data_IF_651096531182
#
_entry.id   IF_651096531182
#
_cell.length_a   1.000
_cell.length_b   1.000
_cell.length_c   1.000
_cell.angle_alpha   90.00
_cell.angle_beta   90.00
_cell.angle_gamma   90.00
#
_symmetry.space_group_name_H-M   'P 1'
#
loop_
_entity.id
_entity.type
_entity.pdbx_description
1 polymer ?
#
# COMPACT_ATOMS: atom_id res chain seq x y z
N UNK A 1 45.27 19.60 -17.23
CA UNK A 1 44.42 19.48 -16.47
C UNK A 1 43.22 19.44 -17.29
N UNK A 2 42.17 18.88 -15.74
CA UNK A 2 40.60 18.86 -16.41
C UNK A 2 39.60 20.31 -16.82
N UNK A 3 39.06 19.97 -17.41
CA UNK A 3 38.40 22.07 -17.79
C UNK A 3 37.45 21.87 -16.89
N UNK A 4 37.70 23.48 -16.68
CA UNK A 4 36.34 23.56 -15.78
C UNK A 4 35.22 24.04 -15.93
N UNK A 5 35.15 23.78 -17.01
CA UNK A 5 33.76 23.79 -18.10
C UNK A 5 33.27 22.54 -17.66
N UNK A 6 33.91 21.14 -17.59
CA UNK A 6 33.40 19.88 -17.04
C UNK A 6 33.23 19.75 -15.41
N UNK A 7 33.80 20.35 -14.39
CA UNK A 7 33.20 20.81 -13.09
C UNK A 7 32.07 21.09 -13.01
N UNK A 8 31.96 22.33 -13.01
CA UNK A 8 31.24 23.01 -13.26
C UNK A 8 29.37 22.60 -13.95
N UNK A 9 29.88 21.75 -14.92
CA UNK A 9 28.07 20.74 -15.53
C UNK A 9 28.19 19.61 -14.63
N UNK A 10 29.01 19.27 -13.88
CA UNK A 10 28.99 18.25 -12.68
C UNK A 10 28.50 18.21 -11.38
N UNK A 11 28.80 19.06 -11.18
CA UNK A 11 28.53 20.69 -9.90
C UNK A 11 26.54 21.45 -9.92
N UNK A 12 26.29 21.30 -11.40
CA UNK A 12 25.00 21.73 -11.46
C UNK A 12 24.11 20.43 -11.94
N UNK A 13 24.35 19.66 -12.27
CA UNK A 13 23.82 18.10 -12.49
C UNK A 13 23.62 17.58 -10.73
N UNK A 14 24.48 18.16 -9.96
CA UNK A 14 24.57 17.37 -8.74
C UNK A 14 23.46 18.53 -8.30
N UNK A 15 23.48 19.43 -7.77
CA UNK A 15 22.97 20.69 -7.26
C UNK A 15 21.36 20.24 -7.87
N UNK A 16 21.03 20.36 -9.23
CA UNK A 16 19.32 19.92 -10.01
C UNK A 16 18.84 18.42 -9.31
N UNK A 17 20.22 17.90 -9.32
CA UNK A 17 19.24 16.52 -8.15
C UNK A 17 19.12 16.23 -6.76
N UNK A 18 20.38 17.46 -6.04
CA UNK A 18 19.73 17.50 -4.25
C UNK A 18 18.39 18.44 -4.39
N UNK A 19 18.03 19.46 -5.49
CA UNK A 19 16.86 19.87 -5.20
C UNK A 19 15.30 18.68 -5.60
N UNK A 20 15.92 17.85 -6.55
CA UNK A 20 14.96 17.22 -7.16
C UNK A 20 14.79 16.02 -5.56
N UNK A 21 15.07 16.04 -4.88
CA UNK A 21 15.31 14.88 -3.75
C UNK A 21 14.70 15.48 -2.85
N UNK A 22 14.96 16.82 -2.59
CA UNK A 22 14.44 17.74 -1.59
C UNK A 22 13.05 18.04 -1.75
N UNK A 23 12.31 18.02 -3.29
CA UNK A 23 11.22 17.97 -3.53
C UNK A 23 10.66 17.04 -3.47
N UNK A 24 11.02 15.77 -3.00
CA UNK A 24 10.62 14.53 -3.10
C UNK A 24 10.16 14.08 -1.58
N UNK A 25 11.14 14.60 -0.70
CA UNK A 25 10.68 14.90 0.53
C UNK A 25 9.90 15.87 1.08
N UNK A 26 9.95 16.64 0.75
CA UNK A 26 8.71 17.68 1.50
C UNK A 26 7.17 16.86 1.44
N UNK A 27 7.53 16.16 0.16
CA UNK A 27 5.59 15.38 -0.31
C UNK A 27 5.43 14.95 0.92
N UNK A 28 6.42 13.73 1.54
CA UNK A 28 5.88 12.86 3.01
C UNK A 28 6.66 12.82 4.22
N UNK A 29 7.84 13.50 4.13
CA UNK A 29 8.68 13.55 5.61
C UNK A 29 7.87 14.46 6.51
N UNK A 30 7.12 16.05 6.35
CA UNK A 30 6.63 16.85 7.61
C UNK A 30 5.18 15.64 7.40
N UNK A 31 4.49 15.07 6.71
CA UNK A 31 3.86 13.93 7.04
C UNK A 31 3.78 12.68 7.99
N UNK A 32 5.37 12.19 7.76
CA UNK A 32 5.73 10.88 8.36
C UNK A 32 6.17 11.16 9.71
N UNK A 33 6.95 12.54 9.68
CA UNK A 33 7.62 12.88 10.76
C UNK A 33 6.82 13.95 11.81
N UNK A 34 5.52 14.38 11.14
CA UNK A 34 4.87 15.12 11.96
C UNK A 34 5.64 16.64 12.30
N UNK A 35 6.33 16.92 11.94
CA UNK A 35 7.28 18.30 11.72
C UNK A 35 6.18 19.18 11.95
N UNK A 36 5.77 19.87 13.25
CA UNK A 36 5.00 20.69 13.81
C UNK A 36 5.27 22.09 13.20
N UNK A 37 4.40 22.59 12.11
CA UNK A 37 4.51 24.06 11.72
C UNK A 37 3.04 24.25 11.23
N UNK A 38 3.31 24.93 12.85
CA UNK A 38 1.68 26.13 12.57
C UNK A 38 0.10 25.36 12.42
N UNK A 39 -0.07 24.09 12.57
CA UNK A 39 -1.63 23.24 12.91
C UNK A 39 -1.51 23.11 14.17
N UNK A 40 -2.64 23.87 14.79
CA UNK A 40 -3.26 23.59 15.96
C UNK A 40 -4.07 22.03 16.58
N UNK A 41 -3.82 21.55 15.34
CA UNK A 41 -4.57 20.11 16.19
C UNK A 41 -3.70 19.61 17.71
N UNK A 42 -4.30 19.48 17.99
CA UNK A 42 -4.03 18.74 19.49
C UNK A 42 -3.11 17.73 19.42
N UNK A 43 -2.20 17.87 19.80
CA UNK A 43 -1.02 17.01 19.68
C UNK A 43 -1.99 15.52 19.66
N UNK A 44 -2.01 14.24 18.81
CA UNK A 44 -2.17 12.59 19.98
C UNK A 44 -1.43 12.76 20.83
N UNK A 45 -2.13 12.12 21.81
CA UNK A 45 -1.14 11.66 23.25
C UNK A 45 0.09 10.73 22.76
N UNK A 46 -0.01 9.81 22.08
CA UNK A 46 0.93 8.87 21.23
C UNK A 46 1.71 9.43 20.79
N UNK A 47 2.40 10.69 20.62
CA UNK A 47 3.41 11.05 20.13
C UNK A 47 4.51 11.76 21.10
N UNK A 48 4.10 11.03 22.21
CA UNK A 48 5.35 10.74 23.39
C UNK A 48 6.36 9.59 22.40
N UNK A 49 6.28 8.95 21.79
CA UNK A 49 6.93 8.02 21.19
C UNK A 49 8.07 9.33 20.02
N UNK A 50 9.38 9.23 20.46
CA UNK A 50 9.95 10.28 19.45
C UNK A 50 9.45 9.74 17.82
N UNK A 51 9.60 10.92 16.81
CA UNK A 51 9.85 10.70 15.50
C UNK A 51 10.62 9.74 15.71
N UNK A 52 10.69 8.38 14.31
CA UNK A 52 11.96 8.01 14.54
C UNK A 52 13.04 8.22 13.80
N UNK A 53 13.89 7.99 14.11
CA UNK A 53 15.23 9.20 13.91
C UNK A 53 15.49 8.86 12.09
N UNK A 54 15.41 9.12 11.23
CA UNK A 54 15.71 9.29 10.32
C UNK A 54 17.52 8.80 9.67
N UNK A 55 17.73 7.74 9.68
CA UNK A 55 19.17 8.45 9.68
C UNK A 55 19.43 9.57 8.72
N UNK A 56 20.43 11.00 9.18
CA UNK A 56 20.66 11.57 8.49
C UNK A 56 21.19 11.94 7.38
N UNK A 57 21.85 10.11 6.81
CA UNK A 57 22.53 10.03 5.92
C UNK A 57 21.63 10.00 4.56
N UNK A 58 21.49 10.96 3.80
CA UNK A 58 20.41 11.89 3.22
C UNK A 58 19.86 10.78 2.16
N UNK A 59 20.91 9.53 1.88
CA UNK A 59 20.35 8.23 0.95
C UNK A 59 20.36 6.87 1.16
N UNK A 60 19.63 6.63 2.44
CA UNK A 60 19.73 5.53 3.21
C UNK A 60 18.41 4.83 2.57
N UNK A 61 18.62 3.67 2.05
CA UNK A 61 17.43 2.97 1.10
C UNK A 61 16.01 2.90 1.67
N UNK A 62 15.65 3.33 2.78
CA UNK A 62 14.25 4.04 3.07
C UNK A 62 14.36 5.31 2.84
N UNK A 63 14.92 6.15 2.63
CA UNK A 63 14.83 7.58 2.07
C UNK A 63 14.80 7.59 0.47
N UNK A 64 15.47 6.27 0.24
CA UNK A 64 15.45 6.75 -1.38
C UNK A 64 14.13 5.86 -2.17
N UNK A 65 13.67 4.48 -1.12
CA UNK A 65 12.28 4.05 -1.28
C UNK A 65 11.17 4.89 -0.91
N UNK A 66 10.66 6.24 -0.26
CA UNK A 66 9.85 7.09 0.44
C UNK A 66 10.05 8.11 -1.08
N UNK A 67 11.78 8.30 -1.48
CA UNK A 67 11.26 8.99 -2.43
C UNK A 67 10.69 8.99 -4.08
N UNK A 68 11.08 7.35 -4.56
CA UNK A 68 10.53 6.61 -4.96
C UNK A 68 9.16 6.87 -5.28
N UNK A 69 8.75 6.06 -4.24
CA UNK A 69 6.77 6.61 -4.26
C UNK A 69 6.12 8.01 -4.15
N UNK A 70 6.92 8.98 -3.52
CA UNK A 70 7.01 10.19 -4.00
C UNK A 70 6.43 10.65 -5.23
N UNK A 71 7.90 9.59 -6.01
CA UNK A 71 8.29 10.44 -7.27
C UNK A 71 6.93 9.24 -8.53
N UNK A 72 6.21 8.41 -8.23
CA UNK A 72 4.88 7.74 -8.36
C UNK A 72 3.49 8.78 -7.99
N UNK A 73 3.97 9.49 -7.38
CA UNK A 73 2.66 10.06 -6.47
C UNK A 73 1.89 9.74 -5.41
N UNK A 74 2.39 8.54 -5.05
CA UNK A 74 1.61 7.67 -4.08
C UNK A 74 1.33 8.69 -3.08
N UNK A 75 1.70 10.01 -2.66
CA UNK A 75 1.96 10.64 -1.77
C UNK A 75 0.71 12.54 -1.56
N UNK A 76 0.77 12.40 -3.57
CA UNK A 76 -0.43 13.64 -3.43
C UNK A 76 -1.45 13.04 -4.04
N UNK A 77 -2.54 13.60 -3.80
CA UNK A 77 -4.52 13.33 -3.44
C UNK A 77 -4.84 13.51 -4.78
N UNK A 78 -4.12 13.97 -5.52
CA UNK A 78 -4.10 14.58 -6.82
C UNK A 78 -4.02 13.70 -7.62
N UNK A 79 -2.85 12.57 -7.19
CA UNK A 79 -2.96 11.61 -8.14
C UNK A 79 -3.87 10.55 -8.07
N UNK A 80 -4.69 9.96 -9.54
CA UNK A 80 -5.30 8.85 -9.60
C UNK A 80 -4.73 7.27 -9.94
N UNK A 81 -4.32 6.91 -9.39
CA UNK A 81 -4.03 5.15 -9.96
C UNK A 81 -5.29 4.91 -10.14
N UNK A 82 -5.02 4.13 -11.80
CA UNK A 82 -6.65 3.27 -11.61
C UNK A 82 -6.63 2.02 -10.89
N UNK A 83 -7.47 1.06 -10.58
CA UNK A 83 -7.63 0.36 -9.62
C UNK A 83 -6.87 -0.89 -10.13
N UNK A 84 -6.93 -1.19 -11.11
CA UNK A 84 -5.90 -2.59 -11.82
C UNK A 84 -4.58 -2.38 -11.74
N UNK A 85 -4.27 -1.10 -12.15
CA UNK A 85 -3.15 -0.47 -11.83
C UNK A 85 -2.23 -0.41 -10.20
N UNK A 86 -3.34 -0.10 -9.30
CA UNK A 86 -2.93 -0.34 -7.81
C UNK A 86 -2.14 -1.31 -7.22
N UNK A 87 -2.68 -2.42 -7.67
CA UNK A 87 -2.60 -3.94 -7.15
C UNK A 87 -1.34 -4.01 -8.10
N UNK A 88 -0.86 -4.14 -9.10
CA UNK A 88 -0.11 -4.48 -10.13
C UNK A 88 0.88 -3.65 -9.83
N UNK A 89 1.08 -2.07 -9.61
CA UNK A 89 2.19 -1.21 -8.87
C UNK A 89 2.45 -1.67 -7.88
N UNK A 90 1.92 -1.63 -6.63
CA UNK A 90 2.16 -2.04 -5.38
C UNK A 90 3.27 -3.48 -5.52
N UNK A 91 2.86 -4.41 -6.29
CA UNK A 91 3.73 -5.77 -6.78
C UNK A 91 4.74 -5.52 -7.56
N UNK A 92 4.55 -4.52 -8.76
CA UNK A 92 6.09 -4.53 -9.34
C UNK A 92 6.70 -3.56 -8.38
N UNK A 93 6.65 -2.58 -7.47
CA UNK A 93 7.71 -1.94 -6.42
C UNK A 93 7.94 -3.37 -5.33
N UNK A 94 7.30 -4.30 -4.90
CA UNK A 94 7.90 -5.15 -4.45
C UNK A 94 8.70 -6.37 -5.35
N UNK A 95 8.24 -6.09 -6.19
CA UNK A 95 9.33 -6.86 -7.15
C UNK A 95 10.29 -6.27 -7.43
N UNK A 96 10.84 -5.08 -7.96
CA UNK A 96 11.14 -4.40 -8.86
C UNK A 96 12.03 -3.71 -6.83
N UNK A 97 11.67 -3.58 -6.15
CA UNK A 97 12.54 -3.12 -4.83
C UNK A 97 13.53 -4.57 -4.39
N UNK A 98 13.15 -5.24 -4.94
CA UNK A 98 14.22 -6.76 -5.00
C UNK A 98 15.55 -5.90 -5.44
N UNK A 99 15.34 -5.02 -6.48
CA UNK A 99 16.78 -4.93 -7.87
C UNK A 99 17.10 -3.80 -7.21
N UNK A 100 16.19 -2.62 -6.39
CA UNK A 100 16.49 -0.91 -6.35
C UNK A 100 16.69 -0.76 -4.81
N UNK A 101 16.32 -1.90 -3.80
CA UNK A 101 16.39 -1.83 -2.69
C UNK A 101 16.88 -2.91 -1.85
N UNK A 102 17.98 -3.11 -2.08
CA UNK A 102 18.36 -4.58 -1.39
C UNK A 102 18.02 -4.88 -0.34
N UNK A 103 18.72 -3.58 1.06
CA UNK A 103 18.54 -3.34 2.41
C UNK A 103 16.61 -3.71 2.64
N UNK A 104 15.98 -3.60 2.04
CA UNK A 104 14.53 -3.44 2.21
C UNK A 104 13.98 -5.03 1.99
N UNK A 105 14.97 -5.68 1.87
CA UNK A 105 14.56 -7.76 0.95
C UNK A 105 14.64 -8.29 2.68
N UNK A 106 16.34 -7.95 3.08
CA UNK A 106 16.34 -9.09 4.32
C UNK A 106 15.92 -9.21 4.84
N UNK A 107 15.76 -10.50 5.61
CA UNK A 107 14.44 -11.31 6.38
C UNK A 107 14.46 -10.67 8.02
N UNK A 108 15.43 -9.27 8.36
CA UNK A 108 15.60 -9.09 10.03
C UNK A 108 15.81 -7.84 9.79
N UNK A 109 15.67 -7.16 8.41
CA UNK A 109 16.06 -5.82 8.25
C UNK A 109 15.29 -4.63 8.97
N UNK A 110 15.85 -3.68 9.80
CA UNK A 110 15.31 -2.80 10.44
C UNK A 110 14.54 -1.46 9.19
N UNK A 111 15.70 -1.32 8.19
CA UNK A 111 14.98 -0.81 7.36
C UNK A 111 13.61 -0.80 6.36
N UNK A 112 13.35 -2.33 6.60
CA UNK A 112 11.94 -2.75 6.28
C UNK A 112 11.12 -2.31 7.15
N UNK A 113 11.28 -2.22 8.58
CA UNK A 113 10.49 -1.96 9.57
C UNK A 113 10.09 -0.65 9.61
N UNK A 114 11.57 0.14 9.28
CA UNK A 114 11.02 1.94 8.94
C UNK A 114 10.70 2.12 8.36
N UNK A 115 10.48 1.45 7.16
CA UNK A 115 9.58 2.16 5.65
C UNK A 115 8.42 1.63 6.26
N UNK A 116 7.97 0.54 6.65
CA UNK A 116 6.50 0.34 7.14
C UNK A 116 5.82 1.46 8.20
N UNK A 117 6.94 1.92 9.56
CA UNK A 117 6.47 2.33 10.42
C UNK A 117 6.52 4.31 9.69
N UNK A 118 7.13 4.23 8.97
CA UNK A 118 7.36 5.53 8.07
C UNK A 118 6.07 5.70 7.46
N UNK A 119 5.40 4.85 6.76
CA UNK A 119 3.86 4.67 6.03
C UNK A 119 2.74 5.12 6.88
N UNK A 120 3.26 3.86 7.68
CA UNK A 120 1.99 3.83 8.95
C UNK A 120 1.62 5.42 9.43
N UNK A 121 2.25 6.21 9.63
CA UNK A 121 2.75 7.63 10.49
C UNK A 121 2.46 8.18 9.40
N UNK A 122 2.42 8.14 7.87
CA UNK A 122 2.08 9.02 6.82
C UNK A 122 0.61 8.74 7.22
N UNK A 123 0.25 7.81 7.27
CA UNK A 123 -1.54 7.16 7.19
C UNK A 123 -2.32 7.88 7.73
N UNK A 124 -1.43 7.77 8.89
CA UNK A 124 -2.12 8.24 10.39
C UNK A 124 -2.24 9.78 10.11
N UNK A 125 -1.45 10.82 9.82
CA UNK A 125 -1.24 11.85 9.73
C UNK A 125 -2.32 11.98 8.76
N UNK A 126 -2.06 11.69 7.44
CA UNK A 126 -2.98 12.15 6.70
C UNK A 126 -4.58 11.67 6.89
N UNK A 127 -4.98 10.80 7.31
CA UNK A 127 -6.33 10.45 7.68
C UNK A 127 -6.71 11.39 9.51
N UNK A 128 -6.39 11.91 10.45
CA UNK A 128 -6.23 12.59 11.08
C UNK A 128 -6.47 13.88 10.88
N UNK A 129 -5.80 14.64 9.86
CA UNK A 129 -5.92 15.51 9.16
C UNK A 129 -6.52 15.97 8.01
N UNK A 130 -7.16 15.15 7.46
CA UNK A 130 -7.68 14.95 6.24
C UNK A 130 -9.46 14.90 6.71
N UNK A 131 -9.53 13.97 7.95
CA UNK A 131 -11.09 13.92 8.37
C UNK A 131 -11.04 15.29 9.33
N UNK A 132 -10.37 16.18 9.96
CA UNK A 132 -10.71 17.22 10.39
C UNK A 132 -10.80 18.36 9.64
N UNK A 133 -10.30 18.45 8.16
CA UNK A 133 -10.08 19.74 7.22
C UNK A 133 -11.45 19.05 6.39
N UNK A 134 -12.42 17.86 5.95
CA UNK A 134 -12.89 17.51 5.43
C UNK A 134 -14.10 17.10 6.06
N UNK A 135 -14.38 16.65 7.34
CA UNK A 135 -15.56 16.44 8.01
C UNK A 135 -15.93 14.95 7.55
N UNK A 136 -17.55 15.52 8.11
CA UNK A 136 -18.27 14.54 7.32
C UNK A 136 -18.19 13.99 5.98
N UNK A 137 -17.51 14.72 4.92
CA UNK A 137 -17.34 14.23 3.64
C UNK A 137 -16.45 13.53 3.64
N UNK A 138 -15.50 13.66 4.34
CA UNK A 138 -14.04 12.38 4.49
C UNK A 138 -14.52 11.25 4.22
N UNK A 139 -15.74 10.66 5.04
CA UNK A 139 -16.47 9.29 4.98
C UNK A 139 -16.98 8.64 3.84
N UNK A 140 -17.72 9.98 3.26
CA UNK A 140 -18.69 9.56 1.71
C UNK A 140 -17.77 9.79 0.86
N UNK A 141 -16.61 10.46 0.70
CA UNK A 141 -15.62 10.33 -0.54
C UNK A 141 -14.99 8.97 -0.31
N UNK A 142 -15.42 8.47 -2.26
CA UNK A 142 -14.85 7.02 -2.13
C UNK A 142 -13.23 7.10 -2.78
N UNK A 143 -12.71 7.96 -3.35
CA UNK A 143 -11.52 8.00 -3.82
C UNK A 143 -9.93 8.17 -2.64
N UNK A 144 -10.14 6.70 -2.23
CA UNK A 144 -8.99 6.54 -1.38
C UNK A 144 -7.70 5.38 -2.00
N UNK A 145 -7.40 5.67 -3.37
CA UNK A 145 -6.61 4.75 -3.93
C UNK A 145 -5.09 4.81 -3.85
N UNK A 146 -4.64 6.36 -3.57
CA UNK A 146 -3.41 6.33 -2.97
C UNK A 146 -3.34 5.58 -1.83
N UNK A 147 -4.34 6.16 -0.72
CA UNK A 147 -4.15 5.31 0.67
C UNK A 147 -4.60 3.79 1.04
N UNK A 148 -5.15 2.94 0.00
CA UNK A 148 -5.39 1.84 -0.55
C UNK A 148 -3.88 1.24 -0.76
N UNK A 149 -3.05 1.94 -2.10
CA UNK A 149 -2.33 1.52 -2.52
C UNK A 149 -1.13 1.35 -1.03
N UNK A 150 -0.76 2.58 -0.28
CA UNK A 150 -0.34 2.53 0.75
C UNK A 150 -0.11 1.84 1.40
N UNK A 151 -1.50 1.36 2.01
CA UNK A 151 -2.28 -0.23 2.80
C UNK A 151 -1.37 -1.35 2.06
N UNK A 152 -1.69 -1.20 0.97
CA UNK A 152 -1.24 -3.12 0.00
C UNK A 152 0.28 -3.17 0.13
N UNK A 153 0.97 -1.91 -0.06
CA UNK A 153 2.23 -1.62 0.05
C UNK A 153 2.99 -2.49 1.40
N UNK A 154 2.64 -1.64 2.58
CA UNK A 154 2.63 -2.23 3.63
C UNK A 154 2.27 -3.61 3.74
N UNK A 155 1.41 -4.14 3.15
CA UNK A 155 1.07 -5.71 3.80
C UNK A 155 1.89 -6.00 2.78
N UNK A 156 2.02 -6.04 1.57
CA UNK A 156 3.23 -6.66 1.04
C UNK A 156 4.64 -6.87 1.45
N UNK A 157 5.41 -5.77 2.00
CA UNK A 157 6.16 -5.69 3.27
C UNK A 157 6.32 -6.63 4.08
N UNK A 158 5.19 -6.79 4.97
CA UNK A 158 4.98 -7.49 6.27
C UNK A 158 4.98 -8.74 5.72
N UNK A 159 4.28 -9.40 4.69
CA UNK A 159 4.26 -10.59 4.24
C UNK A 159 6.03 -11.30 3.18
N UNK A 160 6.88 -10.33 2.63
CA UNK A 160 7.90 -10.36 2.16
C UNK A 160 9.21 -10.83 3.80
N UNK A 161 8.28 -9.90 4.91
CA UNK A 161 9.25 -10.26 5.88
C UNK A 161 9.07 -11.67 6.73
N UNK A 162 8.02 -12.77 6.13
CA UNK A 162 7.55 -13.66 7.08
C UNK A 162 7.85 -14.62 5.96
N UNK A 163 7.97 -14.71 4.78
CA UNK A 163 7.93 -15.75 3.76
C UNK A 163 8.68 -15.44 2.45
N UNK A 164 9.54 -16.73 2.10
CA UNK A 164 10.48 -15.94 0.98
C UNK A 164 10.36 -16.30 -0.58
N UNK A 165 9.11 -17.70 -0.09
CA UNK A 165 8.48 -18.12 -0.99
C UNK A 165 7.42 -17.05 -2.28
N UNK A 166 8.47 -16.76 -3.36
CA UNK A 166 6.88 -15.78 -4.04
C UNK A 166 5.91 -16.09 -4.04
N UNK A 167 5.49 -16.92 -4.54
CA UNK A 167 4.05 -17.53 -5.06
C UNK A 167 2.98 -17.30 -3.49
N UNK A 168 3.42 -17.89 -2.59
CA UNK A 168 3.07 -17.07 -1.32
C UNK A 168 2.82 -16.41 -0.67
N UNK A 169 3.71 -15.16 -1.23
CA UNK A 169 3.68 -13.88 -0.79
C UNK A 169 2.50 -13.44 -1.89
N UNK A 170 2.69 -13.58 -3.49
CA UNK A 170 1.81 -13.23 -4.14
C UNK A 170 -0.16 -13.52 -3.94
N UNK A 171 0.02 -15.42 -3.57
CA UNK A 171 -1.66 -15.02 -3.28
C UNK A 171 -2.07 -14.71 -1.42
N UNK A 172 -1.30 -14.34 -0.61
CA UNK A 172 -1.58 -13.48 0.42
C UNK A 172 -1.91 -12.19 0.70
N UNK A 173 -1.09 -11.98 -0.47
CA UNK A 173 -1.17 -9.82 -0.61
C UNK A 173 -2.32 -10.18 -1.84
N UNK A 174 -2.37 -10.96 -2.37
CA UNK A 174 -3.75 -10.91 -3.23
C UNK A 174 -5.13 -11.07 -2.54
N UNK A 175 -4.91 -12.12 -1.82
CA UNK A 175 -5.96 -11.81 -0.40
C UNK A 175 -6.38 -10.87 0.38
N UNK A 176 -5.15 -10.17 0.52
CA UNK A 176 -5.70 -8.92 1.54
C UNK A 176 -5.84 -7.51 0.60
N UNK A 177 -5.10 -7.44 -0.51
CA UNK A 177 -5.51 -6.74 -1.71
C UNK A 177 -6.69 -6.31 -1.59
N UNK A 178 -7.85 -7.74 -2.01
CA UNK A 178 -8.89 -7.50 -2.54
C UNK A 178 -9.93 -7.18 -1.44
N UNK A 179 -9.65 -7.06 -0.24
CA UNK A 179 -10.04 -6.66 1.39
C UNK A 179 -10.04 -5.06 1.10
N UNK A 180 -8.97 -4.79 0.66
CA UNK A 180 -8.68 -3.56 1.14
C UNK A 180 -9.25 -2.12 -0.89
N UNK A 181 -9.21 -3.39 -1.54
CA UNK A 181 -9.63 -3.01 -2.68
C UNK A 181 -10.96 -2.88 -2.92
N UNK A 182 -11.73 -3.86 -2.61
CA UNK A 182 -12.94 -3.68 -2.32
C UNK A 182 -13.93 -3.39 -0.81
N UNK A 183 -12.55 -2.25 0.03
CA UNK A 183 -13.22 -2.31 1.50
C UNK A 183 -13.42 -0.90 1.06
N UNK A 184 -14.34 0.19 2.45
CA UNK A 184 -14.52 1.42 2.41
C UNK A 184 -12.99 1.79 3.29
N UNK A 185 -13.46 3.17 3.59
CA UNK A 185 -12.69 3.91 4.41
C UNK A 185 -12.44 3.61 6.05
N UNK A 186 -13.67 2.07 6.32
CA UNK A 186 -13.82 1.80 7.70
C UNK A 186 -13.09 0.67 7.70
N UNK A 187 -12.66 0.22 6.38
CA UNK A 187 -12.00 -1.05 6.47
C UNK A 187 -10.31 -0.83 6.31
N UNK A 188 -10.29 0.17 5.48
CA UNK A 188 -8.59 0.47 5.39
C UNK A 188 -8.30 1.18 6.85
N UNK A 189 -9.00 2.03 8.08
CA UNK A 189 -8.77 2.89 9.13
C UNK A 189 -8.52 1.28 10.00
N UNK A 190 -9.42 0.43 9.86
CA UNK A 190 -9.34 -1.04 10.54
C UNK A 190 -8.10 -1.58 10.17
N UNK A 191 -7.55 -1.77 9.37
CA UNK A 191 -6.03 -2.31 8.68
C UNK A 191 -4.91 -1.25 9.59
N UNK A 192 -5.04 -0.28 9.30
CA UNK A 192 -3.73 1.11 9.72
C UNK A 192 -4.23 1.17 11.64
N UNK A 193 -5.19 0.99 12.27
CA UNK A 193 -5.42 1.46 13.60
C UNK A 193 -4.78 -0.27 14.20
N UNK A 194 -4.70 -1.43 13.58
CA UNK A 194 -4.55 -2.60 14.09
C UNK A 194 -2.97 -2.62 14.31
N UNK A 195 -2.09 -2.19 13.41
CA UNK A 195 -1.22 -1.55 13.24
C UNK A 195 -0.14 -0.69 14.14
N UNK A 196 -0.70 0.22 14.27
CA UNK A 196 -0.39 1.75 14.90
C UNK A 196 -1.42 1.79 15.39
N UNK A 197 -0.94 1.74 17.33
CA UNK A 197 -1.82 1.56 18.71
C UNK A 197 -1.82 3.45 18.63
N UNK A 198 -2.94 4.12 18.20
CA UNK A 198 -3.34 5.30 18.61
C UNK A 198 -4.16 5.44 18.88
N UNK A 199 -4.88 6.49 19.75
CA UNK A 199 -5.72 6.56 20.38
C UNK A 199 -6.73 7.39 18.91
N UNK A 200 -6.11 8.49 18.39
CA UNK A 200 -6.70 9.15 17.30
C UNK A 200 -7.60 8.40 16.14
N UNK A 201 -6.70 7.43 15.80
CA UNK A 201 -7.08 6.55 14.96
C UNK A 201 -8.08 5.24 15.31
N UNK A 202 -8.44 5.04 16.20
CA UNK A 202 -9.22 4.17 17.27
C UNK A 202 -10.54 5.01 16.91
N UNK A 203 -10.17 6.15 17.94
CA UNK A 203 -11.48 6.95 17.45
C UNK A 203 -11.91 7.09 16.39
N UNK A 204 -11.03 7.87 15.38
CA UNK A 204 -11.49 8.07 13.70
C UNK A 204 -12.21 6.32 13.19
N UNK A 205 -11.64 5.25 13.42
CA UNK A 205 -12.24 4.02 13.06
C UNK A 205 -13.89 3.99 13.80
N UNK A 206 -13.33 4.09 15.57
CA UNK A 206 -14.74 4.07 15.62
C UNK A 206 -16.22 5.10 15.22
N UNK A 207 -15.85 6.27 14.54
CA UNK A 207 -16.78 7.44 14.18
C UNK A 207 -16.70 6.28 12.86
N UNK A 208 -16.15 6.03 11.90
CA UNK A 208 -16.03 5.82 10.42
C UNK A 208 -17.03 4.38 10.83
N UNK A 209 -17.40 3.24 11.80
CA UNK A 209 -18.03 2.48 11.74
C UNK A 209 -19.46 2.88 11.99
N UNK A 210 -19.63 3.93 12.76
CA UNK A 210 -21.19 4.54 12.81
C UNK A 210 -21.41 5.32 11.40
N UNK A 211 -20.47 6.27 10.67
CA UNK A 211 -21.22 6.50 9.40
C UNK A 211 -21.06 5.69 7.94
N UNK A 212 -20.17 4.83 7.93
CA UNK A 212 -20.05 4.18 6.68
C UNK A 212 -20.13 2.57 7.23
N UNK A 213 -21.52 2.43 6.13
CA UNK A 213 -21.59 1.01 6.55
C UNK A 213 -20.96 -0.26 6.05
N UNK A 214 -20.99 -0.78 7.04
CA UNK A 214 -20.10 -2.18 6.11
C UNK A 214 -20.43 -2.92 5.17
N UNK A 215 -19.49 -2.73 4.22
CA UNK A 215 -19.73 -2.76 2.79
C UNK A 215 -19.37 -4.39 3.57
N UNK A 216 -20.03 -5.48 3.04
CA UNK A 216 -19.64 -6.85 3.01
C UNK A 216 -18.93 -7.81 1.97
N UNK A 217 -18.15 -8.60 2.09
CA UNK A 217 -17.43 -8.91 1.78
C UNK A 217 -18.17 -10.25 0.83
N UNK A 218 -19.22 -9.86 0.39
CA UNK A 218 -19.94 -10.75 -0.15
C UNK A 218 -19.03 -11.52 -1.83
N UNK A 219 -18.29 -10.79 -2.54
CA UNK A 219 -16.88 -11.61 -3.33
C UNK A 219 -16.12 -13.24 -2.54
N UNK A 220 -16.36 -13.19 -1.19
CA UNK A 220 -15.39 -14.06 -0.86
C UNK A 220 -15.61 -15.33 -1.78
N UNK A 221 -17.06 -15.71 -2.11
CA UNK A 221 -17.93 -16.99 -3.18
C UNK A 221 -16.93 -17.11 -4.20
N UNK A 222 -16.38 -16.49 -4.71
CA UNK A 222 -16.09 -16.16 -6.36
C UNK A 222 -14.72 -16.41 -5.92
N UNK A 223 -13.67 -16.21 -5.37
CA UNK A 223 -12.22 -16.52 -5.50
C UNK A 223 -11.84 -18.20 -5.04
N UNK A 224 -13.24 -18.77 -4.21
CA UNK A 224 -13.18 -19.99 -3.89
C UNK A 224 -12.99 -20.85 -5.64
N UNK A 225 -13.12 -20.57 -6.71
CA UNK A 225 -13.43 -21.44 -7.73
C UNK A 225 -11.52 -21.31 -8.15
N UNK A 226 -10.22 -20.49 -7.77
CA UNK A 226 -8.87 -21.11 -8.47
C UNK A 226 -8.52 -21.84 -7.36
N UNK A 227 -9.00 -22.30 -6.54
CA UNK A 227 -8.43 -22.95 -4.59
C UNK A 227 -8.14 -24.50 -5.44
N UNK A 228 -9.07 -25.04 -6.50
CA UNK A 228 -8.94 -26.48 -6.82
C UNK A 228 -8.61 -27.45 -8.10
N UNK A 229 -9.04 -26.88 -8.94
CA UNK A 229 -8.55 -27.26 -10.06
C UNK A 229 -7.39 -26.69 -11.01
N UNK A 230 -6.85 -25.97 -11.45
CA UNK A 230 -6.08 -25.34 -12.67
C UNK A 230 -4.54 -24.84 -12.31
N UNK A 231 -3.20 -25.71 -12.60
CA UNK A 231 -2.36 -25.27 -13.10
C UNK A 231 -2.83 -23.95 -13.98
N UNK A 232 -3.35 -22.76 -13.39
CA UNK A 232 -3.53 -21.57 -13.80
C UNK A 232 -1.45 -21.24 -14.05
N UNK A 233 -0.93 -21.97 -14.82
CA UNK A 233 0.09 -20.56 -15.26
C UNK A 233 -0.04 -19.21 -15.55
N UNK A 234 0.32 -18.61 -14.40
CA UNK A 234 0.36 -17.11 -14.06
C UNK A 234 1.18 -16.78 -15.63
N UNK A 235 0.95 -16.95 -16.45
CA UNK A 235 1.73 -16.31 -17.33
C UNK A 235 1.93 -14.59 -17.83
N UNK A 236 2.64 -14.53 -16.63
CA UNK A 236 3.77 -13.03 -16.73
C UNK A 236 4.36 -12.93 -17.86
N UNK A 237 3.17 -12.13 -18.92
CA UNK A 237 4.12 -11.99 -19.77
C UNK A 237 4.90 -11.21 -19.53
N UNK A 238 5.99 -10.83 -19.98
CA UNK A 238 7.15 -9.84 -19.55
C UNK A 238 6.70 -8.47 -20.82
N UNK A 239 6.79 -7.34 -19.75
CA UNK A 239 6.36 -6.22 -20.40
C UNK A 239 7.67 -6.02 -22.27
N UNK A 240 6.72 -6.21 -22.97
CA UNK A 240 7.58 -5.86 -24.25
C UNK A 240 8.06 -4.40 -24.03
N UNK A 241 9.44 -4.32 -24.10
CA UNK A 241 9.59 -2.75 -24.18
C UNK A 241 10.42 -2.58 -25.72
N UNK A 242 9.33 -1.59 -26.03
CA UNK A 242 9.69 -1.21 -27.10
C UNK A 242 10.23 0.33 -27.33
N UNK A 243 11.32 -0.08 -27.05
CA UNK A 243 12.47 1.15 -27.42
C UNK A 243 12.15 1.66 -28.83
N UNK A 244 11.62 2.45 -29.21
CA UNK A 244 11.55 3.27 -30.05
C UNK A 244 12.64 4.48 -30.04
N UNK A 245 13.43 4.04 -30.63
CA UNK A 245 14.44 5.06 -30.82
C UNK A 245 14.27 6.57 -31.73
N UNK A 246 14.06 7.57 -31.41
CA UNK A 246 13.70 8.52 -32.28
C UNK A 246 15.48 9.07 -32.85
N UNK A 247 15.78 9.10 -33.71
CA UNK A 247 16.45 9.71 -34.17
C UNK A 247 16.64 11.40 -34.64
N UNK A 248 17.54 11.99 -34.45
CA UNK A 248 17.42 13.63 -34.16
C UNK A 248 17.21 14.17 -35.92
N UNK A 249 16.56 15.16 -36.02
CA UNK A 249 16.66 16.30 -37.13
C UNK A 249 16.30 17.63 -36.29
N UNK A 250 17.24 18.13 -36.97
CA UNK A 250 17.47 19.77 -36.71
C UNK A 250 16.44 20.73 -37.13
N UNK A 251 16.35 21.78 -36.52
CA UNK A 251 15.39 22.89 -37.02
C UNK A 251 16.28 23.63 -38.24
N UNK A 252 15.00 24.55 -39.21
CA UNK A 252 15.76 26.16 -38.69
C UNK A 252 14.21 26.64 -38.90
N UNK A 253 14.70 27.73 -38.19
CA UNK A 253 13.81 28.98 -38.38
C UNK A 253 12.50 29.72 -39.08
N UNK A 254 11.43 30.25 -38.33
CA UNK A 254 11.03 31.20 -38.58
C UNK A 254 9.40 31.26 -39.54
N UNK A 255 8.27 32.25 -39.69
CA UNK A 255 7.11 32.29 -38.92
C UNK A 255 6.36 32.95 -40.74
N UNK A 256 5.07 32.03 -41.42
CA UNK A 256 4.19 32.79 -41.85
C UNK A 256 2.94 31.85 -42.12
N UNK A 257 2.29 31.63 -41.15
CA UNK A 257 0.39 31.88 -41.90
C UNK A 257 -0.31 30.70 -42.84
N UNK A 258 -1.41 30.65 -42.37
CA UNK A 258 -2.59 30.29 -43.24
C UNK A 258 -2.81 28.60 -42.69
N UNK A 259 -4.20 29.08 -42.01
CA UNK A 259 -5.31 27.59 -42.42
C UNK A 259 -5.56 26.36 -42.66
N UNK A 260 -6.25 25.77 -41.48
CA UNK A 260 -7.44 24.67 -42.30
C UNK A 260 -7.14 24.08 -42.78
N UNK A 261 -6.92 22.24 -42.46
CA UNK A 261 -7.67 21.21 -42.81
C UNK A 261 -7.71 20.43 -41.62
N UNK A 262 -8.84 19.40 -41.28
CA UNK A 262 -8.57 18.54 -40.54
C UNK A 262 -8.81 17.06 -41.45
N UNK A 263 -8.61 16.11 -40.90
CA UNK A 263 -8.97 14.51 -41.15
C UNK A 263 -9.22 13.82 -40.30
N UNK A 264 -10.66 13.40 -39.96
CA UNK A 264 -11.26 12.50 -39.57
C UNK A 264 -10.53 11.00 -39.97
N UNK A 265 -9.73 10.27 -39.38
CA UNK A 265 -9.38 8.97 -39.63
C UNK A 265 -10.39 8.07 -38.97
N UNK A 266 -11.41 7.65 -39.52
CA UNK A 266 -12.28 6.61 -38.87
C UNK A 266 -11.07 4.96 -39.16
N UNK A 267 -10.69 4.30 -38.47
CA UNK A 267 -10.08 3.06 -38.37
C UNK A 267 -10.38 1.73 -37.51
N UNK A 268 -12.09 1.40 -38.32
CA UNK A 268 -12.30 0.14 -38.46
C UNK A 268 -11.15 -1.01 -38.70
N UNK A 269 -10.55 -1.56 -37.23
CA UNK A 269 -9.88 -2.67 -37.53
C UNK A 269 -10.45 -4.00 -37.79
N UNK A 270 -11.10 -5.01 -38.56
CA UNK A 270 -11.03 -6.46 -39.07
C UNK A 270 -10.09 -7.26 -37.69
N UNK A 271 -10.89 -7.90 -36.47
CA UNK A 271 -10.56 -9.00 -35.64
C UNK A 271 -10.53 -10.35 -36.66
N UNK A 272 -9.14 -11.12 -36.68
CA UNK A 272 -9.36 -12.50 -37.04
C UNK A 272 -9.67 -13.30 -36.13
N UNK A 273 -10.62 -14.10 -36.38
CA UNK A 273 -11.21 -15.36 -35.67
C UNK A 273 -10.48 -16.57 -35.56
N UNK A 274 -9.92 -16.94 -34.52
CA UNK A 274 -8.82 -17.79 -34.14
C UNK A 274 -9.54 -19.29 -33.33
N UNK A 275 -10.08 -20.21 -34.28
CA UNK A 275 -10.44 -21.34 -34.21
C UNK A 275 -9.80 -22.31 -32.72
N UNK A 276 -10.42 -22.69 -32.03
CA UNK A 276 -9.86 -23.26 -31.05
C UNK A 276 -10.02 -24.77 -31.32
N UNK A 277 -8.93 -25.94 -31.03
CA UNK A 277 -9.18 -27.51 -31.31
C UNK A 277 -9.65 -27.72 -30.30
N UNK A 278 -10.76 -28.13 -30.49
CA UNK A 278 -11.35 -29.26 -29.47
C UNK A 278 -10.77 -30.33 -29.61
N UNK A 279 -10.26 -30.96 -28.97
CA UNK A 279 -10.55 -32.69 -27.83
C UNK A 279 -9.38 -32.68 -27.15
N UNK A 280 -10.40 -33.42 -25.89
CA UNK A 280 -9.71 -34.97 -25.35
C UNK A 280 -10.93 -35.54 -24.37
N UNK A 281 -11.20 -36.58 -25.75
CA UNK A 281 -12.92 -37.74 -24.72
C UNK A 281 -11.82 -38.60 -24.01
N UNK A 282 -12.36 -39.12 -23.03
CA UNK A 282 -11.92 -40.00 -22.17
C UNK A 282 -11.24 -40.73 -22.22
N UNK A 283 -10.55 -41.07 -21.12
CA UNK A 283 -10.17 -42.86 -20.52
C UNK A 283 -10.72 -43.01 -18.69
N UNK A 284 -12.36 -43.75 -19.27
CA UNK A 284 -12.09 -44.11 -18.10
C UNK A 284 -11.35 -45.63 -17.59
N UNK A 285 -11.23 -45.70 -16.29
CA UNK A 285 -10.83 -47.25 -16.06
C UNK A 285 -11.26 -47.42 -14.77
N UNK A 286 -11.86 -48.43 -14.12
CA UNK A 286 -12.36 -48.65 -12.91
C UNK A 286 -11.08 -49.95 -12.65
N UNK A 287 -10.86 -49.66 -11.34
CA UNK A 287 -10.46 -51.38 -10.34
C UNK A 287 -9.80 -50.64 -9.49
N UNK A 288 -10.62 -50.93 -7.99
CA UNK A 288 -10.74 -52.24 -7.72
C UNK A 288 -10.22 -52.39 -6.37
N UNK A 289 -11.12 -52.13 -5.24
CA UNK A 289 -11.14 -51.91 -3.71
C UNK A 289 -9.91 -52.43 -2.66
N UNK A 290 -9.70 -52.46 -1.55
CA UNK A 290 -9.52 -52.52 -0.43
C UNK A 290 -9.69 -51.51 0.44
N UNK A 291 -10.91 -51.95 1.44
CA UNK A 291 -11.41 -50.82 3.12
C UNK A 291 -10.10 -50.83 3.71
N UNK A 292 -10.06 -49.72 4.38
CA UNK A 292 -9.69 -49.81 5.66
C UNK A 292 -10.09 -49.06 6.45
N UNK A 293 -10.45 -49.41 7.53
CA UNK A 293 -11.73 -48.64 8.55
C UNK A 293 -11.12 -47.19 9.19
N UNK A 294 -11.75 -46.56 9.67
CA UNK A 294 -11.28 -45.19 10.22
C UNK A 294 -10.97 -45.37 11.19
N UNK A 295 -10.02 -44.56 11.96
CA UNK A 295 -9.65 -44.48 13.30
C UNK A 295 -10.66 -43.89 14.16
N UNK A 296 -11.11 -44.54 15.08
CA UNK A 296 -11.61 -44.03 16.27
C UNK A 296 -11.24 -43.17 16.47
N UNK A 297 -12.64 -41.97 17.32
CA UNK A 297 -12.28 -40.46 17.58
C UNK A 297 -12.20 -41.08 19.23
N UNK A 298 -11.15 -40.10 19.99
CA UNK A 298 -11.12 -39.83 21.45
C UNK A 298 -11.86 -38.92 22.19
N UNK A 299 -13.07 -39.24 23.00
CA UNK A 299 -12.87 -38.41 24.13
C UNK A 299 -13.43 -36.93 24.39
N UNK A 300 -14.87 -36.61 24.51
CA UNK A 300 -15.26 -36.16 25.38
C UNK A 300 -14.72 -35.81 26.73
N UNK A 301 -13.80 -34.49 27.39
CA UNK A 301 -13.71 -34.40 28.33
C UNK A 301 -15.15 -32.91 28.92
N UNK A 302 -15.74 -32.82 29.35
CA UNK A 302 -16.65 -32.03 30.26
C UNK A 302 -15.94 -31.83 31.24
N UNK A 303 -16.21 -30.42 31.55
CA UNK A 303 -15.61 -29.98 33.41
C UNK A 303 -14.70 -29.20 33.08
N UNK A 304 -14.20 -28.13 34.02
CA UNK A 304 -15.20 -27.40 35.12
C UNK A 304 -15.42 -26.10 34.50
N UNK A 305 -16.56 -25.45 35.53
CA UNK A 305 -16.89 -24.17 36.14
C UNK A 305 -15.79 -23.56 36.76
N UNK A 306 -15.21 -22.43 36.84
CA UNK A 306 -14.27 -21.88 37.57
C UNK A 306 -14.96 -20.43 37.96
N UNK A 307 -15.52 -20.57 39.26
CA UNK A 307 -16.24 -18.94 39.40
C UNK A 307 -15.23 -18.94 40.22
N UNK A 308 -14.52 -17.10 39.83
CA UNK A 308 -14.24 -16.19 41.09
C UNK A 308 -14.27 -14.82 40.53
N UNK A 309 -15.57 -14.25 41.38
CA UNK A 309 -15.18 -12.69 41.64
C UNK A 309 -13.71 -12.49 42.37
N UNK A 310 -13.59 -11.35 41.67
CA UNK A 310 -12.71 -9.90 42.20
C UNK A 310 -12.94 -8.37 42.44
N UNK A 311 -13.74 -8.25 43.60
CA UNK A 311 -14.26 -7.23 43.27
C UNK A 311 -13.51 -6.37 44.15
N UNK A 312 -12.48 -5.31 43.38
CA UNK A 312 -11.58 -4.12 43.45
C UNK A 312 -12.31 -3.03 43.69
N UNK A 313 -12.71 -2.91 45.37
CA UNK A 313 -13.59 -1.53 45.88
C UNK A 313 -11.97 -0.83 45.32
N UNK A 314 -12.34 0.04 44.76
CA UNK A 314 -11.12 1.42 45.56
C UNK A 314 -11.84 2.85 46.32
N UNK A 315 -11.29 3.34 47.37
CA UNK A 315 -11.80 4.38 47.82
C UNK A 315 -12.28 5.74 47.46
N UNK A 316 -13.38 6.17 47.57
CA UNK A 316 -13.37 7.87 47.99
C UNK A 316 -12.33 8.72 48.48
N UNK A 317 -12.35 9.36 47.42
CA UNK A 317 -10.90 10.71 47.61
C UNK A 317 -12.33 11.34 48.32
N UNK A 318 -11.23 11.88 49.51
CA UNK A 318 -12.17 12.99 50.27
C UNK A 318 -11.62 14.46 49.81
N UNK A 319 -12.86 15.33 49.73
CA UNK A 319 -12.62 16.88 50.01
C UNK A 319 -11.74 16.96 51.22
N UNK A 320 -10.58 17.80 50.82
CA UNK A 320 -10.18 19.11 51.78
C UNK A 320 -10.06 20.52 50.60
N UNK A 321 -10.30 21.47 50.19
CA UNK A 321 -10.64 22.73 51.22
C UNK A 321 -9.45 23.04 51.74
N UNK A 322 -8.98 23.76 51.20
CA UNK A 322 -7.64 25.12 51.66
C UNK A 322 -8.55 26.00 51.12
N UNK A 323 -8.80 27.28 51.90
CA UNK A 323 -9.19 28.93 51.82
C UNK A 323 -7.87 29.38 53.04
N UNK A 324 -6.95 30.38 52.39
CA UNK A 324 -6.56 31.49 53.40
C UNK A 324 -5.13 32.19 52.07
N UNK A 325 -5.22 33.03 52.58
CA UNK A 325 -3.89 33.80 51.66
C UNK A 325 -4.59 35.26 50.95
#
# INVERSE_FOLDING_TARGET
MPSRKKARGRQNRAKKEAIRIADLRSLWEPMALCSRSNLDAAPCENLLAAPPQIPQELEGPVVSFMNHMAGEGFFNKATQFPFETVMMTCWRFATDQSLLFPGVKEEDNEQRALVIDLLLRFLRNSFVRDSAIEGENWYLYQHHDNEMAICNMINVLEIRGKYSDLNVIVLRSAKMGDKLVYGNRRDILKFVAKRLPCTCLKELHRAARKKVEKVGSGMTKVLRWYDSTSCVSLVFLPPHSSSASFAGASSPTNPEEIAQTAPSCNLTADLPDLDFPRRCRHAARAEGGRGVPPPSSPGRRRRRAGARRGSCRRPATSRRGSARG
#
